data_IF_806093113671
#
_entry.id   IF_806093113671
#
_cell.length_a   1.000
_cell.length_b   1.000
_cell.length_c   1.000
_cell.angle_alpha   90.00
_cell.angle_beta   90.00
_cell.angle_gamma   90.00
#
_symmetry.space_group_name_H-M   'P 1'
#
loop_
_entity.id
_entity.type
_entity.pdbx_description
1 polymer ?
#
# COMPACT_ATOMS: atom_id res chain seq x y z
N UNK A 1 20.33 -6.17 -9.80
CA UNK A 1 19.77 -6.40 -8.53
C UNK A 1 18.13 -6.06 -8.30
N UNK A 2 17.85 -4.40 -9.08
CA UNK A 2 16.41 -4.50 -8.98
C UNK A 2 15.63 -4.98 -10.18
N UNK A 3 15.77 -5.74 -11.14
CA UNK A 3 15.19 -5.53 -12.34
C UNK A 3 13.79 -6.19 -11.40
N UNK A 4 13.89 -7.38 -11.07
CA UNK A 4 12.78 -8.40 -10.37
C UNK A 4 11.69 -7.09 -9.30
N UNK A 5 12.00 -6.36 -9.13
CA UNK A 5 11.54 -5.47 -7.99
C UNK A 5 10.22 -5.02 -9.09
N UNK A 6 8.77 -5.18 -7.95
CA UNK A 6 7.50 -4.46 -8.72
C UNK A 6 8.20 -2.80 -8.11
N UNK A 7 7.16 -2.19 -8.84
CA UNK A 7 7.32 -0.43 -9.26
C UNK A 7 7.04 -0.42 -7.30
N UNK A 8 6.42 -0.82 -6.27
CA UNK A 8 6.05 -0.35 -5.03
C UNK A 8 7.42 -0.71 -4.32
N UNK A 9 8.00 -1.86 -4.95
CA UNK A 9 9.34 -2.18 -3.85
C UNK A 9 10.41 -1.31 -4.51
N UNK A 10 10.57 -0.84 -5.73
CA UNK A 10 11.66 -0.06 -6.11
C UNK A 10 11.26 1.37 -5.56
N UNK A 11 9.89 2.04 -5.53
CA UNK A 11 9.46 2.95 -4.41
C UNK A 11 9.89 2.84 -2.55
N UNK A 12 9.88 1.79 -2.47
CA UNK A 12 10.29 1.65 -1.20
C UNK A 12 11.80 1.90 -1.10
N UNK A 13 12.65 1.69 -1.87
CA UNK A 13 14.03 2.07 -1.60
C UNK A 13 14.28 3.56 -1.92
N UNK A 14 13.43 4.10 -2.66
CA UNK A 14 13.29 5.49 -2.67
C UNK A 14 13.10 6.02 -1.35
N UNK A 15 11.86 5.58 -0.82
CA UNK A 15 11.42 5.82 0.06
C UNK A 15 12.39 5.88 1.30
N UNK A 16 13.02 4.81 1.51
CA UNK A 16 14.00 4.76 2.34
C UNK A 16 15.35 5.44 2.27
N UNK A 17 15.49 5.81 1.17
CA UNK A 17 17.21 7.18 1.21
C UNK A 17 16.30 8.29 1.63
N UNK A 18 15.23 8.74 1.05
CA UNK A 18 14.33 9.61 1.74
C UNK A 18 14.29 10.08 3.48
N UNK A 19 13.95 8.95 4.00
CA UNK A 19 13.97 8.41 5.43
C UNK A 19 15.16 8.81 6.10
N UNK A 20 16.48 8.13 5.54
CA UNK A 20 17.26 8.64 5.63
C UNK A 20 18.48 9.52 5.56
N UNK A 21 17.80 10.43 4.58
CA UNK A 21 18.14 11.91 4.87
C UNK A 21 17.10 12.72 5.96
N UNK A 22 16.09 12.45 5.78
CA UNK A 22 15.65 13.34 6.95
C UNK A 22 16.02 13.16 8.62
N UNK A 23 16.39 11.99 8.78
CA UNK A 23 17.07 11.40 10.11
C UNK A 23 18.89 12.18 10.04
N UNK A 24 19.19 12.54 9.09
CA UNK A 24 20.51 13.05 8.86
C UNK A 24 21.94 11.71 8.87
N UNK A 25 21.31 10.71 8.33
CA UNK A 25 21.89 9.84 8.69
C UNK A 25 22.58 9.60 7.25
N UNK A 26 23.74 9.33 7.25
CA UNK A 26 24.91 8.78 5.74
C UNK A 26 24.95 7.94 5.11
N UNK A 27 23.84 6.67 5.68
CA UNK A 27 23.95 5.47 5.08
C UNK A 27 22.10 4.66 5.55
N UNK A 28 21.96 4.09 4.47
CA UNK A 28 20.56 3.29 4.63
C UNK A 28 20.59 2.04 5.07
N UNK A 29 20.35 2.17 6.33
CA UNK A 29 20.07 0.98 7.43
C UNK A 29 18.87 0.21 7.36
N UNK A 30 18.36 -1.05 7.74
CA UNK A 30 17.57 -1.65 8.26
C UNK A 30 16.38 -0.87 8.11
N UNK A 31 16.41 0.00 9.65
CA UNK A 31 15.31 0.94 9.60
C UNK A 31 15.40 1.75 9.12
N UNK A 32 15.76 2.09 7.66
CA UNK A 32 15.29 2.73 6.48
C UNK A 32 14.43 2.31 5.92
N UNK A 33 14.36 1.07 6.09
CA UNK A 33 14.18 -0.32 4.77
C UNK A 33 12.66 -0.49 5.21
N UNK A 34 12.67 -0.13 6.89
CA UNK A 34 10.96 -0.19 7.52
C UNK A 34 10.57 0.86 7.55
N UNK A 35 10.96 1.92 7.72
CA UNK A 35 10.41 3.21 7.50
C UNK A 35 9.96 3.22 5.65
N UNK A 36 10.49 2.83 5.17
CA UNK A 36 10.47 3.27 3.75
C UNK A 36 9.22 2.38 3.37
N UNK A 37 8.86 1.07 3.75
CA UNK A 37 7.94 -0.09 3.94
C UNK A 37 6.67 0.60 3.92
N UNK A 38 6.15 1.43 5.30
CA UNK A 38 5.43 1.89 5.66
C UNK A 38 4.80 2.98 5.09
N UNK A 39 5.84 3.85 4.55
CA UNK A 39 5.80 4.88 3.98
C UNK A 39 5.63 4.70 2.97
N UNK A 40 5.23 3.85 2.01
CA UNK A 40 4.46 3.43 0.53
C UNK A 40 3.27 3.27 1.24
N UNK A 41 3.12 2.81 2.05
CA UNK A 41 1.28 2.95 2.61
C UNK A 41 0.80 2.02 1.93
N UNK A 42 0.60 1.51 0.49
CA UNK A 42 -0.32 0.37 -0.20
C UNK A 42 0.27 -0.84 -0.71
N UNK A 43 1.07 -1.25 0.08
CA UNK A 43 1.48 -2.66 -0.49
C UNK A 43 1.18 -3.54 0.51
N UNK A 44 1.48 -4.74 0.48
CA UNK A 44 0.91 -5.66 1.44
C UNK A 44 1.93 -5.64 3.11
N UNK A 45 2.87 -5.01 3.00
CA UNK A 45 3.79 -4.77 3.96
C UNK A 45 3.55 -3.92 5.01
N UNK A 46 2.87 -2.70 4.26
CA UNK A 46 2.57 -1.40 4.72
C UNK A 46 0.93 -1.68 5.37
N UNK A 47 0.14 -2.54 4.71
CA UNK A 47 -0.87 -3.28 5.39
C UNK A 47 -0.68 -4.22 6.48
N UNK A 48 0.21 -4.89 6.35
CA UNK A 48 0.68 -6.26 7.82
C UNK A 48 0.72 -5.34 9.00
N UNK A 49 1.65 -4.11 8.94
CA UNK A 49 2.03 -3.70 9.60
C UNK A 49 1.10 -2.45 9.84
N UNK A 50 -0.10 -1.74 9.40
CA UNK A 50 -0.71 -1.33 9.97
C UNK A 50 -1.97 -2.14 10.91
N UNK A 51 -2.39 -2.90 10.16
CA UNK A 51 -2.83 -4.38 10.81
C UNK A 51 -2.46 -4.45 12.27
N UNK A 52 -1.12 -4.42 12.98
CA UNK A 52 -0.57 -4.51 13.98
C UNK A 52 0.09 -3.39 14.57
N UNK A 53 -0.60 -2.15 14.39
CA UNK A 53 -0.66 -0.89 15.18
C UNK A 53 0.62 -0.28 14.56
N UNK A 54 1.47 -0.80 13.91
CA UNK A 54 2.94 0.02 13.77
C UNK A 54 2.34 1.34 12.81
N UNK A 55 2.80 2.14 13.30
CA UNK A 55 2.53 3.51 12.51
C UNK A 55 4.16 4.10 12.32
N UNK A 56 4.37 4.81 11.02
CA UNK A 56 5.14 5.51 10.41
C UNK A 56 5.69 6.61 11.73
N UNK A 57 5.16 6.90 12.40
CA UNK A 57 5.61 8.03 13.23
C UNK A 57 6.37 7.40 14.83
N UNK A 58 5.46 5.84 15.18
CA UNK A 58 5.58 5.11 15.92
C UNK A 58 7.21 4.82 15.82
N UNK A 59 7.11 4.18 14.75
CA UNK A 59 8.88 3.62 14.12
C UNK A 59 9.52 4.80 13.80
N UNK A 60 9.53 6.11 13.59
CA UNK A 60 10.88 7.12 13.38
C UNK A 60 10.99 7.47 14.85
N UNK A 61 10.34 7.72 16.05
CA UNK A 61 10.48 8.16 17.36
C UNK A 61 11.07 6.93 18.61
N UNK A 62 11.31 5.24 17.33
CA UNK A 62 12.05 4.66 18.03
C UNK A 62 13.43 4.79 17.61
N UNK A 63 13.40 4.53 15.72
CA UNK A 63 14.34 4.31 15.29
C UNK A 63 15.74 5.97 16.49
N UNK A 64 14.81 7.17 16.09
CA UNK A 64 15.51 8.13 16.53
C UNK A 64 15.88 7.87 18.41
N UNK A 65 15.04 7.37 18.86
CA UNK A 65 15.31 6.51 20.71
C UNK A 65 16.44 5.52 20.24
N UNK A 66 17.02 5.01 19.70
CA UNK A 66 17.70 3.38 19.12
C UNK A 66 19.21 4.47 19.29
N UNK A 67 19.39 4.78 18.00
CA UNK A 67 20.38 5.45 16.99
C UNK A 67 20.45 6.93 16.96
N UNK A 68 19.47 7.95 17.72
CA UNK A 68 19.69 9.13 17.58
C UNK A 68 19.29 10.02 16.01
N UNK A 69 19.00 11.08 16.35
CA UNK A 69 19.50 11.79 14.46
C UNK A 69 20.79 12.08 14.23
N UNK A 70 20.96 12.34 12.91
CA UNK A 70 22.53 12.66 12.63
C UNK A 70 22.75 14.19 12.53
N UNK A 71 23.47 14.63 12.57
CA UNK A 71 24.23 16.50 13.02
C UNK A 71 24.17 16.78 12.03
N UNK A 72 23.91 16.63 10.63
CA UNK A 72 24.22 17.02 9.17
C UNK A 72 23.18 16.16 8.25
N UNK A 73 22.83 16.95 7.30
CA UNK A 73 22.16 15.75 6.17
C UNK A 73 23.18 15.61 5.49
N UNK A 74 23.05 14.57 5.13
CA UNK A 74 23.82 13.53 3.93
C UNK A 74 24.14 14.66 2.80
N UNK A 75 25.32 14.65 1.89
CA UNK A 75 25.77 15.37 0.72
C UNK A 75 25.27 14.02 -0.34
N UNK A 76 24.69 14.06 -1.30
CA UNK A 76 24.99 13.46 -2.29
C UNK A 76 24.89 11.71 -2.52
N UNK A 77 25.12 10.51 -2.68
CA UNK A 77 24.94 9.22 -2.57
C UNK A 77 24.80 8.45 -1.15
N UNK A 78 23.99 8.13 -0.61
CA UNK A 78 23.76 7.37 0.49
C UNK A 78 24.10 5.81 -0.18
N UNK A 79 24.96 5.03 0.75
CA UNK A 79 25.52 3.99 0.57
C UNK A 79 24.12 3.05 1.44
N UNK A 80 23.90 1.75 1.12
CA UNK A 80 23.16 0.85 2.08
C UNK A 80 24.51 -0.11 2.99
N UNK A 81 23.85 -0.19 3.86
CA UNK A 81 24.93 -1.09 5.04
C UNK A 81 24.68 -2.23 4.61
N UNK A 82 25.83 -2.92 5.24
CA UNK A 82 25.81 -4.60 4.84
C UNK A 82 24.73 -5.71 5.08
N UNK A 83 24.19 -4.98 6.50
CA UNK A 83 22.79 -5.90 6.90
C UNK A 83 21.61 -5.39 5.64
N UNK A 84 21.56 -4.14 6.05
CA UNK A 84 20.23 -3.86 4.28
C UNK A 84 20.47 -3.98 3.34
N UNK A 85 21.97 -4.08 2.59
CA UNK A 85 22.05 -5.49 1.56
C UNK A 85 21.79 -6.32 1.59
N UNK A 86 21.91 -7.22 2.47
CA UNK A 86 21.58 -8.50 3.27
C UNK A 86 19.66 -8.78 3.03
N UNK A 87 19.22 -7.76 3.51
CA UNK A 87 17.73 -7.90 3.58
C UNK A 87 16.94 -7.91 2.35
N UNK A 88 18.18 -6.91 1.45
CA UNK A 88 17.35 -7.26 0.11
C UNK A 88 17.70 -8.82 -0.71
N UNK A 89 19.01 -9.13 -0.41
CA UNK A 89 18.98 -10.29 -0.99
C UNK A 89 17.78 -11.41 -0.44
N UNK A 90 17.76 -11.49 1.14
CA UNK A 90 16.62 -12.42 1.56
C UNK A 90 15.88 -12.50 0.97
N UNK A 91 15.22 -11.12 0.49
CA UNK A 91 13.99 -10.48 0.00
C UNK A 91 13.57 -11.22 -0.94
N UNK A 92 15.03 -11.32 -2.24
CA UNK A 92 15.15 -12.83 -3.33
C UNK A 92 14.50 -13.99 -2.53
N UNK A 93 15.70 -14.52 -1.78
CA UNK A 93 14.88 -15.50 -1.42
C UNK A 93 13.76 -16.53 -1.09
N UNK A 94 13.00 -15.05 -0.16
CA UNK A 94 11.88 -15.37 0.37
C UNK A 94 10.46 -15.38 -0.84
N UNK A 95 11.16 -14.43 -1.91
CA UNK A 95 10.01 -14.47 -3.68
C UNK A 95 10.00 -15.67 -4.09
N UNK A 96 11.56 -16.32 -3.78
CA UNK A 96 11.30 -18.01 -4.76
C UNK A 96 11.27 -18.83 -3.80
N UNK A 97 11.00 -18.48 -2.65
CA UNK A 97 10.17 -19.69 -1.85
C UNK A 97 9.00 -19.89 -1.62
N UNK A 98 8.63 -18.49 -2.24
CA UNK A 98 6.89 -18.56 -1.93
C UNK A 98 6.59 -18.85 -3.80
N UNK A 99 7.26 -19.01 -4.82
CA UNK A 99 6.82 -19.33 -6.27
C UNK A 99 6.93 -18.03 -6.76
N UNK A 100 7.45 -16.84 -6.05
CA UNK A 100 7.42 -15.47 -7.21
C UNK A 100 8.22 -15.40 -8.09
N UNK A 101 8.04 -14.62 -9.13
CA UNK A 101 9.20 -14.74 -9.99
C UNK A 101 9.65 -13.04 -10.02
N UNK A 102 8.74 -11.94 -9.18
CA UNK A 102 9.06 -10.89 -8.61
C UNK A 102 9.06 -10.80 -7.71
N UNK A 103 9.75 -9.35 -7.24
CA UNK A 103 10.14 -8.75 -5.22
C UNK A 103 9.22 -7.47 -5.46
N UNK A 104 8.01 -7.95 -4.39
CA UNK A 104 6.58 -6.69 -3.61
C UNK A 104 7.22 -6.48 -2.32
N UNK A 105 6.98 -5.79 -1.75
CA UNK A 105 6.98 -4.96 -0.39
C UNK A 105 6.97 -6.04 0.17
N UNK A 106 5.83 -7.30 0.25
CA UNK A 106 5.67 -8.44 1.55
C UNK A 106 7.30 -8.79 1.33
N UNK A 107 8.10 -9.34 0.14
CA UNK A 107 9.38 -10.18 0.23
C UNK A 107 10.47 -9.06 0.41
N UNK A 108 10.06 -8.05 0.62
CA UNK A 108 11.26 -7.03 1.62
C UNK A 108 10.70 -6.93 3.49
N UNK A 109 10.02 -7.24 3.43
CA UNK A 109 9.64 -7.43 4.81
C UNK A 109 9.47 -8.87 5.01
N UNK A 110 9.22 -9.78 4.79
CA UNK A 110 10.06 -11.13 5.19
C UNK A 110 11.38 -11.53 4.87
N UNK A 111 12.24 -10.32 4.43
CA UNK A 111 13.82 -10.40 3.74
C UNK A 111 13.96 -9.86 5.11
N UNK A 112 13.69 -8.53 5.60
CA UNK A 112 13.82 -7.78 6.94
C UNK A 112 13.51 -8.56 8.26
N UNK A 113 12.56 -9.56 8.62
CA UNK A 113 12.00 -10.33 9.16
C UNK A 113 13.15 -11.24 9.61
N UNK A 114 13.36 -11.92 8.65
CA UNK A 114 14.59 -13.10 8.13
C UNK A 114 15.76 -12.87 8.63
N UNK A 115 16.55 -11.42 8.23
CA UNK A 115 17.32 -10.99 8.71
C UNK A 115 18.04 -10.63 10.37
N UNK A 116 16.56 -10.07 10.75
CA UNK A 116 16.09 -10.28 12.43
C UNK A 116 16.84 -9.80 13.65
N UNK A 117 18.13 -9.09 13.33
CA UNK A 117 18.73 -8.75 14.25
C UNK A 117 19.40 -7.21 13.85
N UNK A 118 19.22 -6.37 13.11
CA UNK A 118 18.70 -5.12 12.88
C UNK A 118 17.89 -4.01 13.55
N UNK A 119 17.91 -2.94 13.32
CA UNK A 119 17.94 -1.57 14.27
C UNK A 119 16.18 -1.71 13.79
N UNK A 120 16.10 -2.40 12.81
CA UNK A 120 14.76 -2.46 12.31
C UNK A 120 13.91 -3.63 13.19
N UNK A 121 14.34 -5.05 13.70
CA UNK A 121 14.26 -6.35 14.09
C UNK A 121 14.11 -5.63 15.40
N UNK A 122 14.73 -4.84 16.10
CA UNK A 122 14.61 -4.29 17.53
C UNK A 122 13.79 -2.90 17.91
N UNK A 123 13.41 -2.11 16.54
CA UNK A 123 12.34 -1.32 16.40
C UNK A 123 10.96 -2.44 17.20
N UNK A 124 10.71 -3.32 15.99
CA UNK A 124 9.39 -3.94 15.94
C UNK A 124 9.21 -4.71 17.38
N UNK A 125 10.26 -5.29 17.62
CA UNK A 125 10.26 -6.05 18.76
C UNK A 125 9.42 -4.79 20.08
N UNK A 126 10.45 -3.72 20.20
CA UNK A 126 10.09 -2.41 21.24
C UNK A 126 8.34 -2.16 21.06
N UNK A 127 8.43 -2.04 19.61
CA UNK A 127 6.85 -1.83 19.46
C UNK A 127 5.70 -2.42 19.89
N UNK A 128 6.26 -3.97 19.66
CA UNK A 128 4.91 -5.23 20.38
C UNK A 128 4.85 -5.99 19.04
N UNK A 129 5.73 -5.72 17.81
CA UNK A 129 5.72 -6.82 17.06
C UNK A 129 6.11 -7.72 16.83
N UNK A 130 6.05 -8.90 17.26
CA UNK A 130 6.93 -10.19 17.31
C UNK A 130 7.35 -10.62 15.73
N UNK A 131 8.04 -10.75 15.83
CA UNK A 131 8.88 -11.06 13.88
C UNK A 131 7.97 -12.04 13.49
N UNK A 132 7.46 -13.56 14.51
CA UNK A 132 7.41 -14.33 13.54
C UNK A 132 5.25 -14.20 13.47
N UNK A 133 4.99 -13.50 14.49
CA UNK A 133 3.87 -12.57 13.79
C UNK A 133 2.90 -11.79 12.97
N UNK A 134 4.22 -10.93 12.27
CA UNK A 134 4.55 -10.20 11.23
C UNK A 134 4.45 -11.00 9.91
N UNK A 135 5.54 -12.12 10.42
CA UNK A 135 5.88 -12.98 9.16
C UNK A 135 4.40 -13.65 8.58
N UNK A 136 3.58 -14.17 9.65
CA UNK A 136 2.32 -14.62 9.72
C UNK A 136 1.37 -13.97 9.02
N UNK A 137 1.31 -12.83 9.56
CA UNK A 137 0.51 -11.61 9.36
C UNK A 137 0.45 -11.83 7.18
N UNK A 138 1.40 -11.47 7.19
CA UNK A 138 1.98 -11.07 5.51
C UNK A 138 1.82 -12.22 4.84
N UNK A 139 1.93 -13.43 5.27
CA UNK A 139 1.36 -14.42 4.87
C UNK A 139 0.08 -14.74 4.42
N UNK A 140 -0.96 -14.67 5.70
CA UNK A 140 -2.49 -14.86 5.02
C UNK A 140 -2.52 -13.62 4.63
N UNK A 141 -2.19 -12.54 4.66
CA UNK A 141 -2.31 -11.37 3.59
C UNK A 141 -2.22 -11.77 2.05
N UNK A 142 -1.44 -13.06 2.11
CA UNK A 142 -0.79 -13.04 0.89
C UNK A 142 -1.88 -14.57 0.09
N UNK A 143 -1.87 -15.26 1.12
CA UNK A 143 -3.40 -16.32 0.93
C UNK A 143 -4.48 -15.41 0.56
N UNK A 144 -4.74 -14.69 1.19
CA UNK A 144 -6.59 -14.08 0.81
C UNK A 144 -6.57 -13.35 -0.46
N UNK A 145 -5.03 -12.47 -0.90
CA UNK A 145 -5.36 -11.68 -2.34
C UNK A 145 -5.71 -13.28 -3.41
N UNK A 146 -4.99 -14.31 -2.67
CA UNK A 146 -5.44 -15.40 -4.14
C UNK A 146 -6.48 -15.92 -4.38
N UNK A 147 -7.49 -15.90 -3.48
CA UNK A 147 -8.65 -16.47 -2.79
C UNK A 147 -10.01 -15.58 -3.62
N UNK A 148 -9.22 -14.04 -4.37
CA UNK A 148 -10.55 -13.34 -5.08
C UNK A 148 -9.82 -13.72 -6.62
N UNK A 149 -9.66 -14.67 -7.01
CA UNK A 149 -9.84 -14.83 -8.87
C UNK A 149 -11.67 -14.06 -8.88
N UNK A 150 -12.42 -13.62 -9.76
CA UNK A 150 -13.35 -13.18 -10.13
C UNK A 150 -13.99 -14.27 -10.81
N UNK A 151 -14.63 -15.57 -10.25
CA UNK A 151 -15.04 -16.56 -10.66
C UNK A 151 -16.42 -16.38 -11.84
N UNK A 152 -16.29 -15.83 -12.90
CA UNK A 152 -17.34 -16.18 -13.78
C UNK A 152 -17.55 -17.08 -13.90
N UNK A 153 -18.46 -17.67 -13.06
CA UNK A 153 -19.81 -18.62 -13.51
C UNK A 153 -20.71 -18.19 -13.43
N UNK A 154 -20.89 -17.56 -14.69
CA UNK A 154 -22.57 -17.60 -15.42
C UNK A 154 -22.80 -18.90 -15.45
N UNK A 155 -23.56 -19.23 -14.41
CA UNK A 155 -24.79 -20.19 -13.97
C UNK A 155 -26.28 -19.64 -14.70
N UNK A 156 -26.20 -20.09 -16.26
CA UNK A 156 -27.86 -19.59 -16.74
C UNK A 156 -28.50 -21.18 -15.74
N UNK A 157 -29.22 -20.95 -15.19
CA UNK A 157 -30.53 -21.96 -14.76
C UNK A 157 -31.37 -21.57 -16.29
N UNK A 158 -31.74 -22.45 -16.99
CA UNK A 158 -33.13 -22.61 -17.14
C UNK A 158 -33.79 -21.72 -18.07
N UNK A 159 -34.34 -22.99 -19.03
CA UNK A 159 -35.41 -22.81 -19.74
C UNK A 159 -36.61 -22.06 -19.42
N UNK A 160 -36.56 -20.98 -20.73
CA UNK A 160 -37.95 -20.42 -21.16
C UNK A 160 -39.07 -21.50 -21.13
N UNK A 161 -39.71 -21.40 -20.73
CA UNK A 161 -40.90 -22.23 -20.75
C UNK A 161 -41.82 -21.47 -21.80
N UNK A 162 -42.23 -21.28 -23.28
CA UNK A 162 -42.70 -20.92 -23.83
C UNK A 162 -44.29 -20.67 -23.88
N UNK A 163 -44.80 -19.85 -22.87
CA UNK A 163 -46.47 -20.11 -23.02
C UNK A 163 -46.86 -19.36 -23.53
N UNK A 164 -47.57 -19.76 -24.93
CA UNK A 164 -48.39 -19.18 -26.23
C UNK A 164 -49.71 -18.28 -25.41
N UNK A 165 -49.81 -17.23 -26.16
CA UNK A 165 -50.87 -16.53 -25.59
C UNK A 165 -51.39 -16.46 -26.31
N UNK A 166 -52.71 -16.41 -26.72
CA UNK A 166 -54.10 -16.79 -27.52
C UNK A 166 -54.05 -15.10 -28.08
N UNK A 167 -54.24 -15.25 -29.20
CA UNK A 167 -54.88 -13.54 -29.59
C UNK A 167 -56.05 -13.05 -29.28
N UNK A 168 -56.26 -11.80 -29.05
CA UNK A 168 -57.51 -11.10 -28.75
C UNK A 168 -57.50 -9.49 -28.32
N UNK A 169 -57.66 -9.11 -29.70
CA UNK A 169 -58.32 -7.78 -29.69
C UNK A 169 -57.75 -6.66 -29.74
N UNK A 170 -57.89 -5.79 -30.11
CA UNK A 170 -58.09 -4.44 -31.27
C UNK A 170 -59.01 -3.61 -29.88
N UNK A 171 -58.50 -2.52 -29.29
CA UNK A 171 -59.11 -1.87 -28.22
C UNK A 171 -58.20 -0.33 -28.50
N UNK A 172 -58.99 1.36 -29.05
CA UNK A 172 -58.69 2.03 -29.72
C UNK A 172 -58.65 3.18 -28.44
N UNK A 173 -57.88 3.70 -28.82
CA UNK A 173 -57.31 4.59 -28.08
C UNK A 173 -58.21 5.98 -27.89
N UNK A 174 -58.22 6.89 -27.11
CA UNK A 174 -57.89 8.05 -26.92
C UNK A 174 -57.19 8.91 -25.51
N UNK A 175 -56.30 9.57 -26.18
CA UNK A 175 -56.41 11.06 -25.42
C UNK A 175 -56.19 11.75 -23.84
N UNK A 176 -54.97 12.86 -24.21
CA UNK A 176 -54.64 13.77 -23.62
C UNK A 176 -53.08 13.48 -22.54
N UNK A 177 -52.35 13.97 -22.71
CA UNK A 177 -52.10 15.96 -22.65
C UNK A 177 -51.75 16.35 -21.25
N UNK A 178 -50.71 17.44 -20.79
CA UNK A 178 -49.99 17.66 -19.85
C UNK A 178 -48.57 17.48 -19.75
N UNK A 179 -47.89 18.31 -20.65
CA UNK A 179 -47.34 20.00 -19.85
C UNK A 179 -46.38 20.15 -19.03
N UNK A 180 -45.26 19.68 -19.76
CA UNK A 180 -43.90 20.91 -18.86
C UNK A 180 -43.84 21.08 -17.61
N UNK A 181 -42.43 21.16 -17.16
CA UNK A 181 -41.76 22.06 -16.36
C UNK A 181 -40.69 21.00 -15.39
N UNK A 182 -39.47 21.57 -15.78
CA UNK A 182 -38.58 22.73 -15.67
C UNK A 182 -38.33 22.91 -14.34
N UNK A 183 -36.36 23.20 -14.73
CA UNK A 183 -36.03 23.86 -13.65
C UNK A 183 -34.48 23.32 -13.37
N UNK A 184 -33.58 23.13 -13.90
CA UNK A 184 -32.49 24.24 -12.80
C UNK A 184 -32.12 24.25 -12.12
N UNK A 185 -30.50 24.28 -11.76
CA UNK A 185 -29.74 24.58 -10.76
C UNK A 185 -28.21 24.03 -10.97
N UNK A 186 -27.66 24.93 -11.87
CA UNK A 186 -25.96 25.10 -11.79
C UNK A 186 -26.03 25.53 -10.55
N UNK A 187 -25.19 25.34 -9.97
CA UNK A 187 -24.84 26.21 -8.15
C UNK A 187 -23.01 25.38 -8.99
N UNK A 188 -22.42 26.89 -9.27
CA UNK A 188 -20.68 27.05 -9.06
C UNK A 188 -20.15 26.96 -7.79
N UNK A 189 -18.43 26.25 -7.49
CA UNK A 189 -17.80 27.04 -6.39
C UNK A 189 -17.05 28.23 -6.32
N UNK A 190 -17.75 29.24 -5.63
CA UNK A 190 -16.94 30.61 -5.82
C UNK A 190 -15.11 30.42 -5.18
N UNK A 191 -14.28 30.82 -5.67
CA UNK A 191 -12.74 30.83 -5.34
C UNK A 191 -12.85 32.01 -4.13
N UNK A 192 -11.66 31.65 -2.91
CA UNK A 192 -11.43 32.00 -2.04
C UNK A 192 -10.65 33.28 -2.44
N UNK A 193 -10.77 34.39 -1.74
CA UNK A 193 -10.31 35.49 -1.86
C UNK A 193 -8.48 35.71 -1.97
N UNK A 194 -8.16 36.33 -2.29
CA UNK A 194 -6.54 36.59 -1.68
C UNK A 194 -6.65 38.11 -0.56
N UNK A 195 -5.92 37.56 0.69
CA UNK A 195 -5.78 38.49 1.74
C UNK A 195 -4.32 39.00 1.17
N UNK A 196 -3.92 40.06 0.69
CA UNK A 196 -2.79 41.43 0.76
C UNK A 196 -2.41 40.86 2.36
N UNK A 197 -1.15 41.26 3.17
CA UNK A 197 -0.82 42.11 3.41
C UNK A 197 0.32 42.84 3.59
N UNK A 198 0.59 44.22 3.68
CA UNK A 198 1.76 44.88 3.28
C UNK A 198 1.56 45.46 4.60
N UNK A 199 3.00 45.55 5.09
CA UNK A 199 3.40 46.39 6.01
C UNK A 199 4.51 46.19 6.93
N UNK A 200 5.68 46.69 7.05
CA UNK A 200 6.61 47.48 7.61
C UNK A 200 7.50 46.39 8.59
#
# INVERSE_FOLDING_TARGET
MFERFTDRARRVVVLAQEEARLLNHNYIGTEHILLGLIHEGEGVAARALESMGISLESVRSQVVEIIGQGSQAPSGHIPFTPRAKKVLELSLREALQLGHNYIGTEHILLGLIREGEGVAAQVLQKLGAELHKVRQTVIQLLSGVQGEEPSSQGSHPGGLRYERRPPGRCGRTPGGGGVIHGFRGYAEPVPPGRSGNRGR
#
